data_IF_880016270430
#
_entry.id   IF_880016270430
#
_cell.length_a   1.000
_cell.length_b   1.000
_cell.length_c   1.000
_cell.angle_alpha   90.00
_cell.angle_beta   90.00
_cell.angle_gamma   90.00
#
_symmetry.space_group_name_H-M   'P 1'
#
loop_
_entity.id
_entity.type
_entity.pdbx_description
1 polymer ?
#
# COMPACT_ATOMS: atom_id res chain seq x y z
N UNK A 1 2.41 15.83 12.42
CA UNK A 1 2.78 14.57 13.25
C UNK A 1 1.10 13.36 11.91
N UNK A 2 1.71 12.43 11.82
CA UNK A 2 0.70 11.38 11.33
C UNK A 2 -0.50 10.68 11.68
N UNK A 3 -0.59 11.04 13.15
CA UNK A 3 -1.50 10.92 13.74
C UNK A 3 -2.88 11.74 13.39
N UNK A 4 -3.10 12.74 12.89
CA UNK A 4 -3.74 13.22 11.85
C UNK A 4 -4.49 13.19 10.69
N UNK A 5 -3.37 11.89 9.93
CA UNK A 5 -3.94 12.10 8.87
C UNK A 5 -5.23 10.50 9.19
N UNK A 6 -4.97 9.64 10.42
CA UNK A 6 -5.78 8.56 10.58
C UNK A 6 -7.28 9.11 11.37
N UNK A 7 -7.04 10.53 11.93
CA UNK A 7 -7.97 10.98 12.68
C UNK A 7 -8.79 11.40 10.92
N UNK A 8 -8.30 12.46 10.24
CA UNK A 8 -9.01 12.68 9.04
C UNK A 8 -9.97 11.56 8.57
N UNK A 9 -9.09 10.32 8.35
CA UNK A 9 -9.80 8.66 8.00
C UNK A 9 -11.25 9.02 8.73
N UNK A 10 -11.04 8.58 9.74
CA UNK A 10 -12.20 8.23 10.76
C UNK A 10 -13.52 9.34 10.91
N UNK A 11 -13.47 10.49 10.48
CA UNK A 11 -13.90 12.00 10.60
C UNK A 11 -14.54 12.06 9.21
N UNK A 12 -13.92 11.55 8.02
CA UNK A 12 -14.23 11.61 6.73
C UNK A 12 -15.03 10.58 6.39
N UNK A 13 -14.52 8.81 6.38
CA UNK A 13 -15.11 7.81 5.89
C UNK A 13 -14.84 7.61 4.63
N UNK A 14 -13.96 7.74 4.05
CA UNK A 14 -13.30 7.60 2.85
C UNK A 14 -13.91 6.63 2.47
N UNK A 15 -15.37 6.68 1.07
CA UNK A 15 -14.81 5.12 0.17
C UNK A 15 -14.09 5.13 -0.95
N UNK A 16 -13.67 3.96 -0.71
CA UNK A 16 -12.72 3.25 -1.52
C UNK A 16 -12.73 2.12 -2.40
N UNK A 17 -13.14 2.51 -3.94
CA UNK A 17 -12.90 1.32 -4.84
C UNK A 17 -11.89 0.15 -4.97
N UNK A 18 -11.38 -0.86 -4.82
CA UNK A 18 -10.65 -1.80 -4.71
C UNK A 18 -10.78 -2.97 -5.84
N UNK A 19 -9.85 -2.73 -6.67
CA UNK A 19 -9.62 -4.13 -8.08
C UNK A 19 -8.23 -4.38 -7.17
N UNK A 20 -8.52 -5.73 -6.09
CA UNK A 20 -7.64 -6.63 -5.54
C UNK A 20 -7.22 -7.54 -5.85
N UNK A 21 -6.74 -8.43 -5.07
CA UNK A 21 -6.72 -9.88 -5.41
C UNK A 21 -7.18 -11.00 -4.60
N UNK A 22 -8.18 -12.25 -5.48
CA UNK A 22 -8.64 -12.80 -4.60
C UNK A 22 -8.48 -13.43 -3.09
N UNK A 23 -7.34 -13.33 -3.05
CA UNK A 23 -6.34 -14.25 -1.32
C UNK A 23 -6.79 -13.37 -0.50
N UNK A 24 -6.72 -12.09 -0.81
CA UNK A 24 -6.62 -11.24 0.35
C UNK A 24 -7.81 -10.55 0.31
N UNK A 25 -8.87 -10.59 -0.82
CA UNK A 25 -9.69 -9.61 -0.74
C UNK A 25 -11.06 -9.41 0.45
N UNK A 26 -10.89 -10.19 1.31
CA UNK A 26 -11.91 -9.73 2.63
C UNK A 26 -11.00 -9.05 3.51
N UNK A 27 -9.70 -9.72 3.92
CA UNK A 27 -8.62 -8.89 4.57
C UNK A 27 -8.46 -7.24 4.26
N UNK A 28 -8.48 -7.06 3.39
CA UNK A 28 -8.28 -5.63 2.35
C UNK A 28 -9.92 -4.86 2.82
N UNK A 29 -10.91 -5.85 2.60
CA UNK A 29 -12.27 -5.19 3.10
C UNK A 29 -11.99 -5.17 4.68
N UNK A 30 -11.70 -5.39 5.31
CA UNK A 30 -12.16 -5.62 6.88
C UNK A 30 -11.00 -4.53 7.41
N UNK A 31 -9.76 -4.45 6.82
CA UNK A 31 -8.52 -3.62 7.29
C UNK A 31 -9.22 -2.28 6.84
N UNK A 32 -9.69 -1.74 6.00
CA UNK A 32 -10.66 -0.67 5.35
C UNK A 32 -11.38 0.09 6.03
N UNK A 33 -12.56 -0.87 6.54
CA UNK A 33 -13.55 -0.46 7.79
C UNK A 33 -12.78 -0.72 9.09
N UNK A 34 -11.89 -0.99 9.54
CA UNK A 34 -11.16 -1.05 11.03
C UNK A 34 -10.67 0.62 11.05
N UNK A 35 -10.27 0.73 10.09
CA UNK A 35 -9.61 2.34 10.39
C UNK A 35 -10.50 3.41 10.18
N UNK A 36 -11.74 3.09 9.77
CA UNK A 36 -12.82 3.77 9.50
C UNK A 36 -13.23 4.27 8.10
N UNK A 37 -12.61 3.49 7.02
CA UNK A 37 -13.07 3.77 5.81
C UNK A 37 -14.17 3.13 5.30
N UNK A 38 -14.64 3.33 4.19
CA UNK A 38 -15.42 2.46 3.49
C UNK A 38 -15.14 1.72 2.30
N UNK A 39 -14.79 0.16 2.14
CA UNK A 39 -14.30 -0.41 1.17
C UNK A 39 -15.70 -0.79 -0.32
N UNK A 40 -15.56 -0.66 -1.10
CA UNK A 40 -16.19 -1.19 -2.63
C UNK A 40 -15.50 -2.00 -3.18
N UNK A 41 -15.67 -3.81 -3.32
CA UNK A 41 -14.94 -3.76 -4.07
C UNK A 41 -15.56 -4.84 -5.44
N UNK A 42 -14.91 -4.10 -6.61
CA UNK A 42 -15.64 -4.45 -7.71
C UNK A 42 -14.84 -4.44 -9.10
N UNK A 43 -15.08 -5.66 -9.54
CA UNK A 43 -13.34 -5.65 -10.72
C UNK A 43 -14.28 -6.26 -12.43
N UNK A 44 -15.66 -6.46 -11.89
CA UNK A 44 -15.82 -6.06 -13.63
C UNK A 44 -16.16 -5.31 -14.63
N UNK A 45 -15.78 -5.52 -16.10
CA UNK A 45 -15.75 -4.12 -17.11
C UNK A 45 -16.48 -3.30 -16.82
N UNK A 46 -18.29 -3.92 -16.58
CA UNK A 46 -19.45 -3.33 -16.89
C UNK A 46 -19.75 -1.88 -15.99
N UNK A 47 -18.77 -2.64 -14.23
CA UNK A 47 -19.63 -1.83 -13.05
C UNK A 47 -18.35 -1.16 -12.84
N UNK A 48 -17.20 -1.07 -12.98
CA UNK A 48 -15.62 -0.54 -12.77
C UNK A 48 -15.72 0.94 -12.71
N UNK A 49 -16.58 1.38 -14.47
CA UNK A 49 -16.52 3.06 -13.86
C UNK A 49 -17.73 3.46 -13.10
N UNK A 50 -18.72 3.13 -13.18
CA UNK A 50 -19.75 3.22 -12.08
C UNK A 50 -19.17 3.42 -10.33
N UNK A 51 -19.05 2.35 -10.34
CA UNK A 51 -18.42 2.59 -9.17
C UNK A 51 -17.36 3.45 -8.60
N UNK A 52 -16.38 3.52 -9.50
CA UNK A 52 -15.20 4.18 -9.50
C UNK A 52 -15.88 5.73 -9.22
N UNK A 53 -16.91 5.78 -10.04
CA UNK A 53 -17.86 7.69 -10.14
C UNK A 53 -18.19 7.88 -8.47
N UNK A 54 -18.54 7.00 -7.70
CA UNK A 54 -19.11 7.27 -6.48
C UNK A 54 -18.32 7.27 -5.92
N UNK A 55 -16.68 6.22 -5.62
CA UNK A 55 -15.84 6.22 -4.75
C UNK A 55 -14.95 7.76 -4.95
N UNK A 56 -14.24 7.57 -3.51
CA UNK A 56 -13.14 8.79 -3.20
C UNK A 56 -11.73 8.59 -4.05
N UNK A 57 -11.48 7.40 -4.33
CA UNK A 57 -10.60 7.10 -4.81
C UNK A 57 -10.37 5.34 -5.00
N UNK A 58 -8.89 4.91 -5.56
CA UNK A 58 -8.95 3.89 -6.25
C UNK A 58 -8.03 2.81 -5.51
N UNK A 59 -7.82 1.68 -5.37
CA UNK A 59 -6.63 0.84 -5.06
C UNK A 59 -6.65 -0.21 -6.26
N UNK A 60 -5.37 -0.37 -6.77
CA UNK A 60 -5.41 -1.00 -7.98
C UNK A 60 -4.13 -2.28 -7.54
N UNK A 61 -4.33 -3.35 -7.10
CA UNK A 61 -3.53 -4.63 -7.07
C UNK A 61 -3.58 -6.01 -7.99
N UNK A 62 -2.09 -6.13 -8.67
CA UNK A 62 -1.88 -7.15 -9.54
C UNK A 62 -1.74 -8.36 -8.91
N UNK A 63 -2.35 -8.82 -7.67
CA UNK A 63 -1.69 -10.01 -7.13
C UNK A 63 -2.03 -10.75 -7.81
N UNK A 64 -3.52 -11.12 -8.56
CA UNK A 64 -4.29 -12.27 -9.18
C UNK A 64 -5.09 -11.93 -10.61
N UNK A 65 -3.69 -11.56 -11.50
CA UNK A 65 -4.43 -10.81 -12.70
C UNK A 65 -4.65 -12.21 -13.37
N UNK A 66 -5.89 -11.64 -13.86
CA UNK A 66 -6.56 -12.43 -15.23
C UNK A 66 -7.43 -11.70 -16.34
N UNK A 67 -7.48 -12.46 -17.71
CA UNK A 67 -7.83 -11.36 -18.71
C UNK A 67 -9.10 -10.54 -18.50
N UNK A 68 -10.56 -10.69 -17.59
CA UNK A 68 -10.92 -9.85 -17.24
C UNK A 68 -10.74 -8.55 -16.11
N UNK A 69 -9.82 -8.71 -15.28
CA UNK A 69 -10.10 -8.06 -14.44
C UNK A 69 -8.62 -6.89 -15.26
N UNK A 70 -7.41 -7.35 -15.50
CA UNK A 70 -6.88 -6.31 -16.47
C UNK A 70 -7.60 -4.98 -17.30
N UNK A 71 -8.34 -5.32 -18.29
CA UNK A 71 -9.45 -4.46 -19.00
C UNK A 71 -10.05 -3.16 -18.05
N UNK A 72 -10.28 -3.83 -16.56
CA UNK A 72 -10.92 -3.03 -15.70
C UNK A 72 -10.03 -2.50 -14.72
N UNK A 73 -8.91 -2.40 -14.73
CA UNK A 73 -7.72 -1.86 -13.77
C UNK A 73 -7.83 -0.70 -14.50
N UNK A 74 -7.09 -0.63 -16.18
CA UNK A 74 -7.00 0.17 -17.11
C UNK A 74 -8.03 1.25 -16.98
N UNK A 75 -9.59 0.79 -17.53
CA UNK A 75 -10.54 1.79 -17.33
C UNK A 75 -11.13 2.46 -15.99
N UNK A 76 -10.61 1.54 -15.02
CA UNK A 76 -11.01 1.75 -13.53
C UNK A 76 -9.97 3.01 -13.07
N UNK A 77 -9.06 2.87 -13.81
CA UNK A 77 -7.47 3.96 -13.74
C UNK A 77 -8.08 5.13 -14.03
N UNK A 78 -8.23 5.31 -15.56
CA UNK A 78 -8.27 6.27 -16.34
C UNK A 78 -9.79 6.89 -15.54
N UNK A 79 -10.93 6.54 -15.26
CA UNK A 79 -12.32 6.91 -14.57
C UNK A 79 -11.32 8.00 -13.79
N UNK A 80 -10.70 7.10 -12.60
CA UNK A 80 -10.01 8.16 -11.58
C UNK A 80 -9.04 8.95 -11.94
N UNK A 81 -8.37 9.02 -12.75
CA UNK A 81 -8.11 9.83 -12.92
C UNK A 81 -8.61 11.25 -14.15
N UNK A 82 -9.66 11.57 -14.58
CA UNK A 82 -10.52 11.71 -15.43
C UNK A 82 -11.73 12.48 -14.22
N UNK A 83 -11.61 12.08 -12.82
CA UNK A 83 -12.39 12.40 -11.94
C UNK A 83 -11.25 12.85 -10.77
N UNK A 84 -9.84 13.24 -11.09
CA UNK A 84 -9.11 13.80 -10.14
C UNK A 84 -8.84 12.82 -8.74
N UNK A 85 -9.47 11.60 -8.74
CA UNK A 85 -9.36 10.70 -7.84
C UNK A 85 -7.98 10.25 -7.17
N UNK A 86 -7.57 10.33 -6.17
CA UNK A 86 -5.99 9.42 -5.69
C UNK A 86 -6.25 7.92 -6.15
N UNK A 87 -5.17 7.54 -6.95
CA UNK A 87 -4.81 6.03 -6.90
C UNK A 87 -3.56 5.48 -6.50
N UNK A 88 -3.46 4.18 -5.95
CA UNK A 88 -2.68 3.72 -5.58
C UNK A 88 -2.39 2.18 -6.09
N UNK A 89 -0.88 2.22 -6.16
CA UNK A 89 -0.96 0.89 -7.34
C UNK A 89 0.08 -0.21 -6.43
N UNK A 90 -0.53 -1.07 -6.01
CA UNK A 90 0.19 -2.27 -5.64
C UNK A 90 0.73 -3.66 -6.59
N UNK A 91 1.99 -3.35 -7.26
CA UNK A 91 2.39 -4.09 -8.25
C UNK A 91 2.97 -5.60 -8.08
N UNK A 92 2.46 -6.24 -7.08
CA UNK A 92 2.75 -7.91 -6.57
C UNK A 92 2.99 -8.50 -7.97
N UNK A 93 3.94 -8.79 -7.15
CA UNK A 93 4.79 -9.88 -7.76
C UNK A 93 5.58 -9.44 -9.64
N UNK A 94 5.65 -8.10 -9.13
CA UNK A 94 6.17 -7.71 -10.95
C UNK A 94 7.56 -8.16 -11.07
N UNK A 95 8.21 -8.70 -11.99
CA UNK A 95 9.53 -9.32 -12.09
C UNK A 95 9.21 -10.92 -11.64
N UNK A 96 8.23 -11.52 -11.32
CA UNK A 96 7.93 -12.79 -11.01
C UNK A 96 7.72 -13.28 -12.48
N UNK A 97 6.62 -12.78 -13.51
CA UNK A 97 6.44 -13.51 -14.56
C UNK A 97 5.78 -11.65 -15.68
N UNK A 98 6.21 -12.07 -16.78
CA UNK A 98 5.95 -10.94 -17.84
C UNK A 98 4.86 -10.37 -17.94
N UNK A 99 3.58 -11.11 -17.48
CA UNK A 99 2.36 -10.57 -17.70
C UNK A 99 2.15 -9.67 -16.42
N UNK A 100 2.88 -9.96 -14.92
CA UNK A 100 2.95 -8.90 -14.21
C UNK A 100 3.81 -7.65 -14.16
N UNK A 101 4.79 -7.88 -15.10
CA UNK A 101 5.92 -6.79 -14.94
C UNK A 101 5.36 -5.69 -15.86
N UNK A 102 4.89 -6.32 -17.40
CA UNK A 102 4.16 -5.93 -18.50
C UNK A 102 2.92 -4.87 -17.88
N UNK A 103 2.18 -5.95 -17.56
CA UNK A 103 0.73 -4.64 -16.95
C UNK A 103 0.97 -3.59 -16.06
N UNK A 104 2.02 -3.98 -14.99
CA UNK A 104 2.36 -2.72 -13.74
C UNK A 104 3.16 -1.44 -14.93
N UNK A 105 3.85 -1.84 -15.73
CA UNK A 105 4.72 -0.68 -16.62
C UNK A 105 3.47 -0.42 -17.80
N UNK A 106 2.51 -0.50 -18.40
CA UNK A 106 1.57 -0.34 -18.73
C UNK A 106 0.46 0.53 -18.18
N UNK A 107 0.19 -0.22 -16.89
CA UNK A 107 -0.60 0.64 -16.20
C UNK A 107 0.07 2.24 -15.92
N UNK A 108 1.35 2.11 -15.34
CA UNK A 108 2.13 3.16 -14.67
C UNK A 108 2.36 4.09 -16.37
N UNK A 109 2.33 3.84 -17.32
CA UNK A 109 1.78 4.72 -18.81
C UNK A 109 0.48 4.91 -18.79
N UNK A 110 -0.27 4.53 -18.42
CA UNK A 110 -1.74 4.60 -18.68
C UNK A 110 -2.51 5.63 -17.77
N UNK A 111 -2.05 4.97 -16.55
CA UNK A 111 -2.74 5.69 -15.55
C UNK A 111 -2.11 6.36 -14.51
N UNK A 112 -2.16 7.86 -13.75
CA UNK A 112 -1.64 8.41 -12.89
C UNK A 112 -1.76 8.09 -11.80
N UNK A 113 -0.65 7.71 -11.10
CA UNK A 113 -0.90 7.21 -9.75
C UNK A 113 -0.32 8.34 -8.43
N UNK A 114 -1.04 8.30 -7.52
CA UNK A 114 -0.83 9.18 -6.17
C UNK A 114 -0.10 8.49 -5.16
N UNK A 115 0.03 7.24 -5.35
CA UNK A 115 0.96 6.24 -5.00
C UNK A 115 1.56 5.12 -5.59
N UNK A 116 2.62 4.56 -5.01
CA UNK A 116 3.14 3.32 -6.04
C UNK A 116 3.64 2.87 -4.92
N UNK A 117 3.39 1.39 -4.25
CA UNK A 117 3.64 0.60 -3.07
C UNK A 117 4.19 -0.74 -3.23
N UNK A 118 5.22 -1.07 -2.88
CA UNK A 118 5.74 -2.44 -3.13
C UNK A 118 6.93 -2.64 -2.38
N UNK A 119 7.77 -3.92 -2.87
CA UNK A 119 9.02 -4.03 -2.09
C UNK A 119 9.80 -3.68 -2.60
N UNK A 120 11.42 -3.34 -2.28
CA UNK A 120 12.10 -2.95 -2.96
C UNK A 120 12.65 -3.67 -4.32
N UNK A 121 12.19 -5.15 -4.60
CA UNK A 121 12.83 -5.83 -5.82
C UNK A 121 11.44 -5.47 -6.64
N UNK A 122 10.00 -5.65 -6.43
CA UNK A 122 8.87 -4.87 -7.29
C UNK A 122 9.48 -3.51 -7.78
N UNK A 123 9.70 -2.75 -7.28
CA UNK A 123 9.91 -1.16 -7.50
C UNK A 123 11.11 -1.23 -8.00
N UNK A 124 12.50 -2.19 -7.92
CA UNK A 124 13.64 -2.06 -8.86
C UNK A 124 13.13 -2.52 -10.13
N UNK A 125 12.12 -3.69 -10.16
CA UNK A 125 11.17 -3.79 -11.57
C UNK A 125 11.26 -2.95 -12.30
N UNK A 126 10.29 -1.97 -11.73
CA UNK A 126 9.65 -0.52 -12.47
C UNK A 126 10.48 0.04 -12.73
N UNK A 127 11.27 0.03 -12.35
CA UNK A 127 12.84 1.43 -12.29
C UNK A 127 13.35 0.49 -14.00
N UNK A 128 14.06 -0.40 -13.95
CA UNK A 128 14.74 -1.30 -15.16
C UNK A 128 13.68 -1.53 -16.05
N UNK A 129 12.21 -1.72 -16.03
CA UNK A 129 11.61 -1.65 -16.87
C UNK A 129 11.13 -3.28 -17.73
N UNK A 130 12.34 -4.21 -17.03
CA UNK A 130 12.34 -5.50 -17.50
C UNK A 130 12.95 -5.84 -16.15
N UNK A 131 12.68 -6.86 -15.45
CA UNK A 131 13.37 -7.54 -14.27
C UNK A 131 13.15 -9.19 -14.11
N UNK A 132 13.98 -9.54 -13.71
CA UNK A 132 14.09 -11.20 -13.25
C UNK A 132 14.36 -10.94 -11.72
N UNK A 133 12.75 -10.94 -10.83
CA UNK A 133 12.64 -11.61 -9.40
C UNK A 133 12.16 -12.22 -9.12
N UNK A 134 13.05 -13.32 -8.37
CA UNK A 134 12.22 -14.56 -7.83
C UNK A 134 11.00 -14.06 -6.99
N UNK A 135 9.87 -14.76 -7.33
CA UNK A 135 8.99 -15.16 -6.28
C UNK A 135 8.22 -13.58 -5.76
N UNK A 136 7.06 -13.29 -5.20
CA UNK A 136 6.54 -12.10 -4.37
C UNK A 136 7.37 -11.46 -3.31
N UNK A 137 8.19 -12.57 -2.25
CA UNK A 137 9.19 -11.54 -1.91
C UNK A 137 10.53 -10.84 -2.47
N UNK A 138 10.54 -10.10 -1.45
CA UNK A 138 12.18 -9.71 -1.80
C UNK A 138 13.36 -10.39 -1.48
N UNK A 139 14.25 -10.07 -2.57
CA UNK A 139 15.46 -11.06 -3.03
C UNK A 139 16.00 -10.21 -1.31
N UNK A 140 16.61 -10.87 -0.51
CA UNK A 140 17.19 -10.64 0.91
C UNK A 140 18.26 -9.74 0.24
N UNK A 141 19.13 -10.06 -0.68
CA UNK A 141 20.27 -9.28 -0.75
C UNK A 141 19.67 -7.85 -0.95
N UNK A 142 18.59 -7.63 -1.24
CA UNK A 142 17.81 -6.22 -1.74
C UNK A 142 17.51 -5.84 -0.62
N UNK A 143 17.06 -6.49 0.37
CA UNK A 143 16.97 -5.54 1.58
C UNK A 143 16.94 -4.03 1.92
N UNK A 144 16.23 -3.50 2.42
CA UNK A 144 16.77 -2.09 2.83
C UNK A 144 17.12 -2.31 4.30
N UNK A 145 18.53 -1.75 4.35
CA UNK A 145 18.67 -2.26 6.25
C UNK A 145 19.68 -1.08 6.39
N UNK A 146 20.10 -0.83 7.58
CA UNK A 146 20.68 0.43 7.56
C UNK A 146 22.26 0.63 6.79
N UNK A 147 22.77 -0.26 6.59
CA UNK A 147 24.10 -0.57 5.91
C UNK A 147 24.02 0.34 4.63
N UNK A 148 23.07 -0.02 3.67
CA UNK A 148 22.22 1.05 2.36
C UNK A 148 21.46 1.90 2.38
N UNK A 149 21.00 2.52 3.92
CA UNK A 149 19.74 3.19 4.24
C UNK A 149 19.76 4.63 3.25
N UNK A 150 21.18 5.00 3.09
CA UNK A 150 21.28 6.35 1.99
C UNK A 150 21.20 6.39 0.73
N UNK A 151 21.75 5.37 0.51
CA UNK A 151 21.73 4.95 -1.45
C UNK A 151 19.83 4.29 -1.54
N UNK A 152 19.06 3.98 -0.36
CA UNK A 152 17.91 2.92 -0.70
C UNK A 152 16.86 4.83 -0.26
N UNK A 153 17.11 5.72 0.06
CA UNK A 153 16.18 6.94 0.24
C UNK A 153 16.77 7.27 -0.63
N UNK A 154 18.16 7.61 -1.51
CA UNK A 154 18.28 8.77 -2.39
C UNK A 154 17.50 7.50 -4.14
N UNK A 155 17.52 6.41 -3.76
CA UNK A 155 16.39 5.38 -5.03
C UNK A 155 14.77 5.49 -4.75
N UNK A 156 14.23 5.79 -3.37
CA UNK A 156 13.10 5.73 -3.65
C UNK A 156 12.80 7.56 -3.91
N UNK A 157 13.01 8.74 -3.83
CA UNK A 157 13.26 9.37 -3.92
C UNK A 157 13.40 10.05 -5.54
N UNK A 158 14.16 9.16 -6.36
CA UNK A 158 14.49 9.64 -7.87
C UNK A 158 13.66 8.65 -8.25
N UNK A 159 12.84 7.47 -7.87
CA UNK A 159 11.62 6.47 -8.17
C UNK A 159 10.47 7.74 -8.24
N UNK A 160 10.00 7.96 -7.08
CA UNK A 160 9.43 8.90 -6.56
C UNK A 160 8.87 10.22 -7.90
N UNK A 161 9.96 11.10 -8.15
CA UNK A 161 10.66 12.13 -9.40
C UNK A 161 10.46 11.33 -10.43
N UNK A 162 10.66 10.43 -11.10
CA UNK A 162 10.34 9.55 -12.02
C UNK A 162 9.30 9.21 -12.97
N UNK A 163 8.66 8.78 -11.76
CA UNK A 163 6.89 8.72 -11.39
C UNK A 163 5.88 9.56 -11.30
N UNK A 164 6.23 10.64 -10.64
CA UNK A 164 5.80 11.81 -10.28
C UNK A 164 4.54 11.50 -9.33
N UNK A 165 4.94 10.25 -8.28
CA UNK A 165 4.20 9.99 -7.49
C UNK A 165 4.83 9.80 -6.25
N UNK A 166 4.09 9.45 -5.19
CA UNK A 166 4.76 9.18 -4.12
C UNK A 166 5.01 7.70 -4.19
N UNK A 167 6.26 7.22 -3.27
CA UNK A 167 7.05 5.64 -3.50
C UNK A 167 6.60 5.63 -2.40
N UNK A 168 6.11 3.92 -1.84
CA UNK A 168 6.55 3.55 -0.85
C UNK A 168 6.73 1.75 -0.70
N UNK A 169 8.39 1.86 -0.37
CA UNK A 169 8.89 0.67 -0.46
C UNK A 169 8.72 0.32 0.72
N UNK A 170 8.52 -1.29 0.93
CA UNK A 170 8.02 -1.68 2.54
C UNK A 170 9.04 -3.08 2.39
N UNK A 171 9.62 -3.41 3.84
CA UNK A 171 10.53 -4.41 4.28
C UNK A 171 10.80 -4.42 5.56
N UNK A 172 12.12 -4.64 5.37
CA UNK A 172 12.92 -4.89 7.32
C UNK A 172 12.27 -3.05 7.91
N UNK A 173 13.10 -1.97 6.66
CA UNK A 173 13.63 -0.88 7.03
C UNK A 173 12.32 -0.09 5.66
N UNK A 174 11.03 0.67 6.21
CA UNK A 174 9.96 0.75 5.29
C UNK A 174 10.48 2.61 4.95
N UNK A 175 10.27 3.18 3.11
CA UNK A 175 10.56 4.23 2.81
C UNK A 175 9.42 4.77 2.21
N UNK A 176 8.58 5.92 2.60
CA UNK A 176 7.97 6.60 2.07
C UNK A 176 8.61 8.05 1.44
N UNK A 177 8.66 8.01 0.20
CA UNK A 177 8.90 9.21 -0.71
C UNK A 177 8.23 10.13 -1.76
N UNK A 178 8.53 11.34 -1.42
CA UNK A 178 8.48 11.90 -2.74
C UNK A 178 9.72 12.08 -3.45
N UNK A 179 10.09 13.44 -4.17
CA UNK A 179 11.30 13.65 -4.78
C UNK A 179 11.97 13.97 -4.32
N UNK A 180 11.58 15.44 -3.10
CA UNK A 180 12.46 15.69 -2.08
C UNK A 180 12.26 15.13 -0.24
N UNK A 181 11.23 14.66 0.09
CA UNK A 181 11.55 14.23 1.06
C UNK A 181 11.20 12.59 1.58
N UNK A 182 11.79 11.84 2.66
CA UNK A 182 11.52 10.53 2.45
C UNK A 182 11.12 10.26 4.28
N UNK A 183 10.27 9.74 4.41
CA UNK A 183 9.97 9.16 5.34
C UNK A 183 10.67 7.75 5.83
N UNK A 184 11.48 7.58 6.59
CA UNK A 184 12.60 6.19 7.08
C UNK A 184 11.38 5.64 8.50
N UNK A 185 10.79 4.41 8.29
CA UNK A 185 9.80 3.92 9.17
C UNK A 185 10.33 2.87 9.26
N UNK A 186 10.47 2.54 11.31
CA UNK A 186 10.78 1.15 11.77
C UNK A 186 10.27 0.81 12.23
N UNK A 187 8.61 0.53 12.27
CA UNK A 187 7.16 -0.14 12.84
C UNK A 187 7.47 -1.48 11.84
N UNK A 188 7.11 -2.29 12.87
CA UNK A 188 6.54 -3.62 11.95
C UNK A 188 7.20 -4.87 12.75
N UNK A 189 7.48 -5.85 12.11
CA UNK A 189 7.64 -6.84 12.91
C UNK A 189 8.18 -8.38 12.04
N UNK A 190 8.76 -9.00 11.85
CA UNK A 190 9.22 -10.04 10.67
C UNK A 190 8.18 -11.14 10.76
N UNK A 191 7.60 -11.48 11.83
CA UNK A 191 6.83 -12.37 12.09
C UNK A 191 5.31 -11.87 11.06
N UNK A 192 5.05 -10.83 10.85
CA UNK A 192 4.21 -10.51 9.93
C UNK A 192 4.33 -11.09 8.30
N UNK A 193 5.43 -11.57 7.76
CA UNK A 193 6.09 -11.73 6.80
C UNK A 193 5.38 -13.43 6.51
N UNK A 194 5.28 -13.92 7.97
CA UNK A 194 4.11 -15.00 7.61
C UNK A 194 2.63 -15.17 8.07
N UNK A 195 1.93 -13.73 7.47
CA UNK A 195 0.42 -13.74 7.21
C UNK A 195 0.95 -13.45 5.62
N UNK A 196 0.01 -14.00 5.19
CA UNK A 196 -0.18 -13.68 3.53
C UNK A 196 -0.69 -12.64 3.42
N UNK A 197 -0.85 -11.33 2.86
CA UNK A 197 -1.80 -10.15 2.72
C UNK A 197 -1.82 -9.02 3.10
N UNK A 198 -0.79 -8.57 4.17
CA UNK A 198 -0.36 -7.65 5.18
C UNK A 198 0.17 -6.62 4.05
N UNK A 199 0.74 -6.82 3.30
CA UNK A 199 1.23 -5.85 1.98
C UNK A 199 -0.09 -5.39 0.93
N UNK A 200 -0.88 -6.58 0.88
CA UNK A 200 -2.35 -6.44 0.33
C UNK A 200 -2.97 -5.25 1.05
N UNK A 201 -3.38 -5.71 2.03
CA UNK A 201 -4.24 -4.54 3.22
C UNK A 201 -3.67 -3.57 3.47
N UNK A 202 -1.90 -3.14 3.33
CA UNK A 202 -1.68 -2.24 2.96
C UNK A 202 -1.52 -0.89 2.44
N UNK A 203 -2.03 -1.56 1.14
CA UNK A 203 -2.68 -0.76 -0.17
C UNK A 203 -3.90 -0.09 0.21
N UNK A 204 -4.89 -1.13 0.24
CA UNK A 204 -5.80 -0.47 0.74
C UNK A 204 -6.37 0.49 1.87
N UNK A 205 -5.23 0.43 2.98
CA UNK A 205 -5.16 1.25 3.76
C UNK A 205 -4.40 2.77 3.09
N UNK A 206 -3.61 2.43 2.77
CA UNK A 206 -3.16 3.74 1.86
C UNK A 206 -4.15 4.11 0.82
N UNK A 207 -4.57 3.99 0.63
CA UNK A 207 -5.80 4.33 -0.32
C UNK A 207 -6.73 5.40 0.61
N UNK A 208 -7.19 4.56 1.44
CA UNK A 208 -7.88 5.61 2.06
C UNK A 208 -7.39 6.55 2.70
N UNK A 209 -6.15 6.48 3.47
CA UNK A 209 -5.42 7.59 4.17
C UNK A 209 -5.61 9.24 3.30
N UNK A 210 -5.13 8.48 1.55
CA UNK A 210 -4.99 9.35 0.82
C UNK A 210 -6.47 10.19 0.33
N UNK A 211 -6.83 9.28 0.28
CA UNK A 211 -8.48 9.70 -0.22
C UNK A 211 -9.28 10.95 1.07
N UNK A 212 -8.49 10.84 1.95
CA UNK A 212 -9.16 11.52 3.67
C UNK A 212 -7.95 12.46 3.46
N UNK A 213 -6.92 12.75 2.85
CA UNK A 213 -5.78 13.57 3.06
C UNK A 213 -5.38 14.09 1.73
N UNK A 214 -6.09 13.87 0.45
CA UNK A 214 -5.70 14.59 -0.74
C UNK A 214 -4.61 15.85 -1.20
N UNK A 215 -4.78 16.78 0.79
CA UNK A 215 -3.57 17.90 0.49
C UNK A 215 -2.34 17.47 0.90
N UNK A 216 -1.87 16.18 1.35
CA UNK A 216 -0.80 15.93 1.64
C UNK A 216 -0.58 14.42 1.35
N UNK A 217 -0.35 14.05 0.26
CA UNK A 217 0.00 12.06 0.30
C UNK A 217 0.90 11.91 -0.06
N UNK A 218 2.15 12.63 0.83
CA UNK A 218 3.18 11.72 1.35
C UNK A 218 3.07 11.09 2.94
N UNK A 219 2.31 12.34 3.33
CA UNK A 219 2.48 12.32 4.90
C UNK A 219 1.20 11.13 5.65
N UNK A 220 0.10 11.07 4.39
CA UNK A 220 -1.06 10.52 4.48
C UNK A 220 -0.20 8.98 4.18
N UNK A 221 0.36 8.34 3.26
CA UNK A 221 0.44 7.09 2.80
C UNK A 221 1.63 6.85 4.02
N UNK A 222 2.91 8.00 4.03
CA UNK A 222 3.77 7.36 5.20
C UNK A 222 2.90 7.03 6.71
N UNK A 223 1.83 7.46 7.58
CA UNK A 223 0.94 7.56 8.52
C UNK A 223 0.08 6.66 8.35
N UNK A 224 -0.45 5.52 7.09
CA UNK A 224 -0.72 4.44 6.99
C UNK A 224 0.18 3.14 7.04
N UNK A 225 1.48 3.46 6.57
CA UNK A 225 2.96 2.52 6.60
C UNK A 225 2.99 2.46 8.08
N UNK A 226 3.30 3.20 8.69
CA UNK A 226 3.37 3.41 10.24
C UNK A 226 2.40 2.46 11.28
N UNK A 227 1.23 3.01 10.51
CA UNK A 227 -0.37 2.67 11.47
C UNK A 227 -0.07 0.89 10.95
N UNK A 228 0.19 0.39 9.58
CA UNK A 228 0.25 -0.89 9.65
C UNK A 228 1.21 -1.70 10.33
N UNK A 229 2.67 -1.31 10.30
CA UNK A 229 3.98 -1.21 11.26
C UNK A 229 3.32 -1.94 12.49
N UNK A 230 2.89 -0.76 13.56
CA UNK A 230 2.56 -0.33 14.79
C UNK A 230 1.16 -1.40 15.23
N UNK A 231 0.60 -1.61 14.50
CA UNK A 231 -0.90 -2.62 14.41
C UNK A 231 0.19 -4.09 14.61
N UNK A 232 1.23 -4.13 13.41
CA UNK A 232 1.55 -5.54 13.64
C UNK A 232 2.29 -5.37 14.76
N UNK A 233 2.93 -4.57 15.43
CA UNK A 233 4.14 -5.00 17.42
C UNK A 233 2.83 -5.13 17.90
N UNK A 234 1.37 -4.42 18.39
CA UNK A 234 0.30 -4.16 19.34
C UNK A 234 0.07 -5.85 19.04
N UNK A 235 -0.37 -5.93 18.04
CA UNK A 235 -1.23 -7.65 17.60
C UNK A 235 -0.50 -7.91 17.95
N UNK A 236 1.61 -8.46 17.67
CA UNK A 236 1.92 -9.50 18.14
C UNK A 236 2.18 -9.54 20.03
N UNK A 237 2.16 -8.34 20.33
CA UNK A 237 2.30 -8.33 21.77
C UNK A 237 1.28 -9.06 22.92
N UNK A 238 0.13 -9.14 21.82
CA UNK A 238 -1.29 -9.68 22.29
C UNK A 238 -1.66 -11.32 22.07
N UNK A 239 -0.14 -11.85 21.63
CA UNK A 239 -0.15 -13.17 21.05
C UNK A 239 0.03 -14.04 22.43
N UNK A 240 -0.87 -14.86 22.37
CA UNK A 240 -0.92 -16.10 23.41
C UNK A 240 0.13 -17.31 23.14
N UNK A 241 1.03 -18.27 23.69
CA UNK A 241 1.64 -18.93 22.93
C UNK A 241 0.45 -20.21 22.39
N UNK A 242 -0.49 -20.49 22.03
CA UNK A 242 -0.79 -21.08 21.15
C UNK A 242 -1.72 -20.74 20.02
N UNK A 243 -1.48 -18.85 19.76
CA UNK A 243 -1.40 -18.20 19.00
C UNK A 243 -0.70 -18.96 17.33
N UNK A 244 -1.45 -18.82 16.58
CA UNK A 244 -1.07 -18.79 15.28
C UNK A 244 -1.25 -17.50 14.45
N UNK A 245 -0.94 -18.03 12.44
CA UNK A 245 -0.65 -16.80 11.87
C UNK A 245 -2.33 -16.26 12.07
N UNK A 246 -3.41 -16.97 11.97
CA UNK A 246 -4.76 -17.03 11.79
C UNK A 246 -4.82 -15.51 12.96
N UNK A 247 -4.41 -16.04 14.51
CA UNK A 247 -5.20 -14.95 15.39
C UNK A 247 -4.12 -13.45 15.09
N UNK A 248 -3.01 -14.05 14.98
CA UNK A 248 -2.14 -12.72 14.73
C UNK A 248 -2.45 -11.59 13.34
N UNK A 249 -3.29 -12.13 12.40
CA UNK A 249 -3.60 -11.59 11.73
C UNK A 249 -5.08 -10.74 11.60
N UNK A 250 -5.90 -11.37 13.05
CA UNK A 250 -6.94 -11.20 13.48
C UNK A 250 -6.48 -9.74 14.09
N UNK A 251 -5.27 -9.80 15.00
CA UNK A 251 -4.88 -9.00 16.36
C UNK A 251 -4.24 -7.67 15.23
N UNK A 252 -4.00 -8.17 14.40
CA UNK A 252 -3.21 -6.71 13.22
C UNK A 252 -4.67 -6.26 13.34
N UNK A 253 -5.48 -6.56 12.29
CA UNK A 253 -6.79 -5.75 12.18
C UNK A 253 -7.87 -5.14 13.00
N UNK A 254 -7.67 -5.50 14.34
CA UNK A 254 -8.23 -5.42 15.57
C UNK A 254 -7.24 -4.25 16.06
N UNK A 255 -5.93 -4.25 15.77
CA UNK A 255 -5.26 -2.69 16.27
C UNK A 255 -4.93 -1.48 15.63
N UNK A 256 -5.52 -2.12 14.47
CA UNK A 256 -5.97 -0.86 13.50
C UNK A 256 -7.42 -0.22 14.17
N UNK A 257 -8.45 -1.38 14.30
CA UNK A 257 -9.72 -0.69 14.75
C UNK A 257 -9.65 -0.06 15.86
N UNK A 258 -8.77 -0.03 17.10
CA UNK A 258 -8.59 0.48 18.08
C UNK A 258 -7.51 1.42 18.44
N UNK A 259 -6.79 1.72 17.38
CA UNK A 259 -5.68 3.11 17.05
C UNK A 259 -6.71 3.89 16.74
N UNK A 260 -5.98 4.93 17.48
CA UNK A 260 -6.38 6.81 17.05
C UNK A 260 -5.21 7.12 16.68
N UNK A 261 -5.23 8.45 16.44
CA UNK A 261 -4.00 9.65 16.22
C UNK A 261 -3.19 9.61 16.96
N UNK A 262 -3.57 9.94 18.34
CA UNK A 262 -2.26 10.07 19.59
C UNK A 262 -1.71 8.44 19.79
N UNK A 263 -2.35 7.78 19.99
CA UNK A 263 -1.79 6.09 19.27
C UNK A 263 -0.72 5.89 18.49
N UNK A 264 -1.50 6.56 17.14
CA UNK A 264 -0.28 6.36 15.82
C UNK A 264 0.66 6.93 16.78
N UNK A 265 1.30 8.89 16.66
CA UNK A 265 1.86 9.92 16.90
C UNK A 265 2.75 9.21 17.80
N UNK A 266 2.16 8.48 18.80
CA UNK A 266 3.18 8.28 20.28
C UNK A 266 3.69 6.86 19.89
N UNK A 267 3.41 5.98 19.41
CA UNK A 267 3.94 4.74 18.60
C UNK A 267 4.72 4.33 17.21
N UNK A 268 4.83 5.43 16.60
CA UNK A 268 5.39 5.98 15.29
C UNK A 268 6.59 6.05 15.23
N UNK A 269 7.89 5.11 14.96
CA UNK A 269 8.94 4.90 14.58
C UNK A 269 9.46 5.76 13.11
N UNK A 270 9.81 6.85 13.03
CA UNK A 270 10.20 7.10 11.85
C UNK A 270 11.29 8.17 11.89
N UNK A 271 11.71 8.38 11.04
CA UNK A 271 13.10 9.86 10.63
C UNK A 271 12.37 10.71 9.47
N UNK A 272 12.41 11.89 8.91
CA UNK A 272 12.94 12.70 7.75
C UNK A 272 13.98 13.13 7.30
N UNK A 273 13.94 12.29 6.22
CA UNK A 273 15.58 12.74 5.13
C UNK A 273 15.14 13.31 3.99
#
# INVERSE_FOLDING_TARGET
>A
MLGTCLDRVRETTPLVHNITNYVTVNDVANVLLACGGSPIMSDDIQDVEDITSICGGLNINIGTLNQNTIPSMFAAGKKANELGHPVVLDPVGAGASALRTQTALKLLEEVKFTVVRGNISEIKTLAAGSGTTKGVDADVADAVIEDNLDASVAFAKSMAARLNAVVAITGAIDLVADEKTCYVIRNGRPEMGKITGTGCQLSGLTAAYVVANPDRPLEAAAAAVASMGLAGEIGWSNMQPTDGNSTYRNRIIDAIFHMDGAALDKGAKYEVR
#
